data_IF_378540816387
#
_entry.id   IF_378540816387
#
_cell.length_a   1.000
_cell.length_b   1.000
_cell.length_c   1.000
_cell.angle_alpha   90.00
_cell.angle_beta   90.00
_cell.angle_gamma   90.00
#
_symmetry.space_group_name_H-M   'P 1'
#
loop_
_entity.id
_entity.type
_entity.pdbx_description
1 polymer ?
#
# COMPACT_ATOMS: atom_id res chain seq x y z
N UNK A 1 17.63 18.25 -22.69
CA UNK A 1 17.66 17.17 -21.52
C UNK A 1 16.30 16.46 -21.28
N UNK A 2 16.05 15.52 -21.73
CA UNK A 2 14.63 14.52 -21.17
C UNK A 2 15.34 14.36 -19.38
N UNK A 3 14.71 14.53 -18.48
CA UNK A 3 14.60 14.52 -17.05
C UNK A 3 13.88 13.58 -16.71
N UNK A 4 13.95 12.27 -15.95
CA UNK A 4 13.34 11.30 -15.63
C UNK A 4 13.05 11.67 -14.19
N UNK A 5 11.57 11.50 -13.78
CA UNK A 5 11.07 12.17 -12.69
C UNK A 5 10.50 10.68 -11.78
N UNK A 6 10.34 10.52 -10.35
CA UNK A 6 9.79 9.65 -9.80
C UNK A 6 8.23 9.32 -10.10
N UNK A 7 7.66 9.96 -10.41
CA UNK A 7 6.20 10.24 -10.82
C UNK A 7 6.22 9.34 -12.27
N UNK A 8 7.23 9.42 -13.21
CA UNK A 8 7.50 8.57 -14.19
C UNK A 8 7.91 7.25 -14.32
N UNK A 9 9.16 7.14 -13.31
CA UNK A 9 9.13 5.54 -12.99
C UNK A 9 8.18 4.97 -12.37
N UNK A 10 7.50 5.38 -11.45
CA UNK A 10 5.56 5.05 -11.12
C UNK A 10 5.16 4.78 -11.92
N UNK A 11 5.15 5.30 -12.75
CA UNK A 11 4.07 4.84 -14.20
C UNK A 11 4.55 4.08 -15.06
N UNK A 12 5.57 4.06 -15.20
CA UNK A 12 6.51 2.88 -16.18
C UNK A 12 6.67 1.75 -15.63
N UNK A 13 6.95 1.49 -14.17
CA UNK A 13 6.52 0.40 -13.29
C UNK A 13 5.32 -0.02 -13.03
N UNK A 14 4.12 0.76 -13.17
CA UNK A 14 2.44 0.29 -13.47
C UNK A 14 2.23 -0.01 -14.83
N UNK A 15 2.96 0.24 -16.46
CA UNK A 15 2.83 -0.39 -17.12
C UNK A 15 3.67 -1.75 -17.25
N UNK A 16 4.74 -1.82 -17.01
CA UNK A 16 5.64 -2.81 -16.58
C UNK A 16 5.18 -4.08 -16.44
N UNK A 17 4.41 -3.94 -15.13
CA UNK A 17 3.80 -4.89 -14.04
C UNK A 17 2.40 -4.96 -13.68
N UNK A 18 1.64 -4.75 -14.78
CA UNK A 18 0.83 -4.29 -14.52
C UNK A 18 -0.03 -6.14 -14.40
N UNK A 19 -1.00 -6.31 -13.67
CA UNK A 19 -1.76 -7.81 -12.84
C UNK A 19 -0.59 -8.61 -12.17
N UNK A 20 0.44 -8.05 -11.66
CA UNK A 20 1.88 -8.95 -11.34
C UNK A 20 2.06 -9.01 -9.86
N UNK A 21 1.25 -8.32 -9.45
CA UNK A 21 1.18 -8.09 -7.93
C UNK A 21 1.93 -7.14 -7.04
N UNK A 22 2.90 -6.12 -8.22
CA UNK A 22 3.69 -5.71 -7.61
C UNK A 22 3.00 -3.93 -7.05
N UNK A 23 2.18 -3.65 -8.02
CA UNK A 23 1.16 -2.64 -8.04
C UNK A 23 1.43 -1.70 -6.18
N UNK A 24 0.74 -2.54 -4.95
CA UNK A 24 1.00 -2.10 -3.58
C UNK A 24 2.36 -1.67 -3.33
N UNK A 25 3.17 -2.18 -3.26
CA UNK A 25 4.62 -2.53 -2.97
C UNK A 25 5.28 -0.93 -3.57
N UNK A 26 5.12 -0.54 -4.80
CA UNK A 26 5.18 0.22 -5.50
C UNK A 26 4.97 1.50 -4.85
N UNK A 27 3.58 1.75 -4.88
CA UNK A 27 2.52 2.54 -4.68
C UNK A 27 2.84 3.19 -3.11
N UNK A 28 2.92 2.12 -1.83
CA UNK A 28 3.77 2.28 -0.63
C UNK A 28 4.92 3.20 -0.80
N UNK A 29 5.87 2.16 -1.34
CA UNK A 29 7.09 2.98 -0.96
C UNK A 29 7.55 4.32 -1.91
N UNK A 30 6.15 5.43 -3.23
CA UNK A 30 6.34 6.61 -3.46
C UNK A 30 5.69 7.08 -2.64
N UNK A 31 4.72 6.60 -1.58
CA UNK A 31 3.84 7.37 -0.80
C UNK A 31 2.57 7.64 -1.47
N UNK A 32 1.98 7.23 -2.44
CA UNK A 32 1.29 7.09 -3.43
C UNK A 32 -0.43 6.06 -2.70
N UNK A 33 0.11 4.98 -2.19
CA UNK A 33 -0.92 4.26 -1.76
C UNK A 33 -2.54 4.28 -1.44
N UNK A 34 -2.34 5.86 -0.25
CA UNK A 34 -3.69 6.14 0.07
C UNK A 34 -4.08 7.32 -0.58
N UNK A 35 -3.86 7.45 -1.57
CA UNK A 35 -4.32 8.49 -2.36
C UNK A 35 -5.63 8.38 -3.31
N UNK A 36 -6.49 9.44 -3.32
CA UNK A 36 -7.53 8.70 -4.24
C UNK A 36 -7.23 8.40 -6.01
N UNK A 37 -8.18 7.75 -6.07
CA UNK A 37 -8.05 7.16 -7.41
C UNK A 37 -9.25 6.75 -8.34
N UNK A 38 -9.38 6.70 -9.35
CA UNK A 38 -11.19 6.26 -9.98
C UNK A 38 -11.99 5.76 -9.20
N UNK A 39 -11.92 5.00 -8.71
CA UNK A 39 -12.75 3.60 -7.92
C UNK A 39 -12.47 3.93 -6.54
N UNK A 40 -11.71 4.30 -6.01
CA UNK A 40 -11.37 4.57 -4.07
C UNK A 40 -11.09 5.64 -4.06
N UNK A 41 -11.80 6.46 -2.81
CA UNK A 41 -11.51 7.89 -2.32
C UNK A 41 -10.04 7.40 -1.63
N UNK A 42 -9.61 8.49 -1.03
CA UNK A 42 -8.42 8.53 0.22
C UNK A 42 -8.67 7.82 1.17
N UNK A 43 -7.64 7.26 1.49
CA UNK A 43 -7.80 6.04 2.77
C UNK A 43 -6.56 6.70 4.16
N UNK A 44 -7.05 6.63 5.43
CA UNK A 44 -6.04 6.94 6.34
C UNK A 44 -4.78 6.08 6.16
N UNK A 45 -3.57 6.71 6.97
CA UNK A 45 -2.17 6.41 6.59
C UNK A 45 -2.43 4.27 6.89
N UNK A 46 -2.62 4.31 8.26
CA UNK A 46 -2.39 2.99 8.97
C UNK A 46 -2.80 1.53 7.63
N UNK A 47 -3.75 1.81 6.54
CA UNK A 47 -3.82 0.95 5.94
C UNK A 47 -2.92 0.42 4.85
N UNK A 48 -1.38 1.13 5.13
CA UNK A 48 -0.58 1.10 4.57
C UNK A 48 0.22 -0.79 4.82
N UNK A 49 -0.44 -1.01 5.72
CA UNK A 49 0.19 -2.50 7.22
C UNK A 49 -1.34 -2.99 6.81
N UNK A 50 -1.52 -4.24 6.44
CA UNK A 50 -2.34 -4.93 6.79
C UNK A 50 -3.44 -5.15 8.56
N UNK A 51 -4.20 -5.64 8.59
CA UNK A 51 -4.41 -6.02 10.13
C UNK A 51 -3.72 -7.40 10.94
N UNK A 52 -2.88 -7.69 11.71
CA UNK A 52 -3.02 -9.20 12.32
C UNK A 52 -4.57 -9.79 12.45
N UNK A 53 -4.86 -10.62 11.40
CA UNK A 53 -5.81 -11.25 11.46
C UNK A 53 -6.68 -11.77 13.30
N UNK A 54 -7.57 -11.73 13.21
CA UNK A 54 -8.33 -12.08 14.59
C UNK A 54 -7.78 -12.94 15.51
N UNK A 55 -8.18 -14.43 14.43
CA UNK A 55 -7.79 -15.56 14.77
C UNK A 55 -6.78 -15.63 15.69
N UNK A 56 -5.50 -14.76 15.10
CA UNK A 56 -4.24 -14.96 15.58
C UNK A 56 -3.90 -13.80 16.90
N UNK A 57 -4.99 -13.49 17.06
CA UNK A 57 -4.90 -12.47 18.22
C UNK A 57 -5.31 -13.04 19.32
N UNK A 58 -6.44 -13.74 19.05
CA UNK A 58 -6.92 -14.70 20.33
C UNK A 58 -6.47 -15.32 20.44
N UNK A 59 -5.88 -16.74 19.41
CA UNK A 59 -4.87 -17.78 19.81
C UNK A 59 -3.31 -17.39 20.52
N UNK A 60 -2.77 -15.89 20.33
CA UNK A 60 -1.83 -15.22 20.58
C UNK A 60 -1.76 -14.04 21.86
N UNK A 61 -1.82 -14.14 23.25
CA UNK A 61 -1.68 -12.74 23.71
C UNK A 61 -0.44 -12.00 23.99
N UNK A 62 0.86 -12.88 22.98
CA UNK A 62 1.86 -11.87 22.70
C UNK A 62 1.35 -10.89 21.51
N UNK A 63 0.79 -11.06 20.38
CA UNK A 63 0.21 -10.02 19.63
C UNK A 63 -0.18 -8.94 19.93
N UNK A 64 0.31 -7.67 19.57
CA UNK A 64 -0.35 -6.37 19.46
C UNK A 64 -0.73 -6.03 18.19
N UNK A 65 -2.30 -6.01 17.87
CA UNK A 65 -2.59 -5.23 16.82
C UNK A 65 -2.07 -4.29 16.01
N UNK A 66 -1.77 -3.96 14.96
CA UNK A 66 -1.12 -3.04 14.01
C UNK A 66 -2.07 -1.62 14.45
N UNK A 67 -1.26 -0.70 14.69
CA UNK A 67 -1.73 0.67 14.75
C UNK A 67 -2.80 0.94 13.80
N UNK A 68 -3.90 1.78 14.39
CA UNK A 68 -5.15 1.68 13.75
C UNK A 68 -6.41 1.24 13.62
N UNK A 69 -6.21 -0.26 13.80
CA UNK A 69 -6.83 -1.04 13.77
C UNK A 69 -7.15 -1.59 15.09
N UNK A 70 -8.88 -2.08 14.90
CA UNK A 70 -9.30 -2.35 16.41
C UNK A 70 -9.45 -4.21 16.11
#
# INVERSE_FOLDING_TARGET
>A
MVTLTLDDLLAERGREFIWEGCRRQDLVRFGKWNSAWQFHPADPDFRKLFPIPQAQLDANPNLEQNPGYK
#
